data_IF_890577411845
#
_entry.id   IF_890577411845
#
_cell.length_a   1.000
_cell.length_b   1.000
_cell.length_c   1.000
_cell.angle_alpha   90.00
_cell.angle_beta   90.00
_cell.angle_gamma   90.00
#
_symmetry.space_group_name_H-M   'P 1'
#
loop_
_entity.id
_entity.type
_entity.pdbx_description
1 polymer ?
#
# COMPACT_ATOMS: atom_id res chain seq x y z
N UNK A 1 15.61 3.64 -13.67
CA UNK A 1 14.64 3.81 -13.11
C UNK A 1 12.95 3.06 -13.17
N UNK A 2 12.94 2.53 -14.45
CA UNK A 2 11.85 1.43 -14.02
C UNK A 2 12.07 0.52 -13.90
N UNK A 3 13.06 0.09 -13.58
CA UNK A 3 13.62 -1.43 -12.71
C UNK A 3 13.36 -1.47 -11.36
N UNK A 4 13.62 -0.22 -10.95
CA UNK A 4 13.24 0.13 -9.42
C UNK A 4 11.70 0.01 -9.07
N UNK A 5 11.44 0.65 -9.92
CA UNK A 5 9.24 0.63 -10.02
C UNK A 5 8.70 -0.75 -10.25
N UNK A 6 9.35 -1.61 -10.92
CA UNK A 6 9.07 -2.77 -11.00
C UNK A 6 9.43 -3.49 -10.03
N UNK A 7 10.53 -3.49 -9.35
CA UNK A 7 11.05 -3.97 -7.84
C UNK A 7 9.67 -3.90 -6.96
N UNK A 8 9.80 -2.45 -7.03
CA UNK A 8 8.54 -1.66 -5.61
C UNK A 8 7.31 -2.30 -6.10
N UNK A 9 6.70 -2.19 -7.08
CA UNK A 9 5.22 -3.38 -7.49
C UNK A 9 5.73 -4.41 -7.41
N UNK A 10 6.63 -4.87 -7.24
CA UNK A 10 6.98 -6.39 -6.57
C UNK A 10 6.64 -6.84 -5.60
N UNK A 11 7.53 -6.13 -4.89
CA UNK A 11 7.24 -6.40 -3.20
C UNK A 11 5.30 -6.58 -2.64
N UNK A 12 4.33 -5.70 -2.62
CA UNK A 12 2.94 -6.30 -2.34
C UNK A 12 2.62 -7.10 -3.01
N UNK A 13 3.04 -7.31 -4.27
CA UNK A 13 2.22 -8.71 -5.08
C UNK A 13 2.84 -10.02 -4.26
N UNK A 14 4.08 -10.07 -3.85
CA UNK A 14 4.80 -10.73 -3.50
C UNK A 14 4.53 -11.59 -2.16
N UNK A 15 4.35 -10.11 -1.77
CA UNK A 15 3.45 -10.69 0.13
C UNK A 15 2.42 -11.16 -0.27
N UNK A 16 1.53 -10.30 -0.92
CA UNK A 16 0.06 -11.11 -1.94
C UNK A 16 -0.24 -12.64 -1.88
N UNK A 17 0.92 -12.57 -2.79
CA UNK A 17 0.97 -14.43 -3.22
C UNK A 17 1.69 -15.57 -2.57
N UNK A 18 2.41 -14.84 -1.49
CA UNK A 18 3.50 -16.03 -0.66
C UNK A 18 2.24 -16.26 0.30
N UNK A 19 1.64 -15.08 1.25
CA UNK A 19 0.57 -15.53 2.50
C UNK A 19 -0.35 -15.85 2.18
N UNK A 20 -0.41 -15.98 0.61
CA UNK A 20 -2.19 -17.18 0.53
C UNK A 20 -2.04 -18.53 0.65
N UNK A 21 -0.65 -18.54 0.91
CA UNK A 21 -0.48 -20.39 1.20
C UNK A 21 0.05 -20.55 2.31
N UNK A 22 1.30 -19.46 2.88
CA UNK A 22 1.76 -19.30 4.20
C UNK A 22 0.75 -19.24 5.73
N UNK A 23 0.00 -17.75 5.52
CA UNK A 23 -0.89 -16.84 6.32
C UNK A 23 -1.46 -16.25 5.73
N UNK A 24 -2.72 -17.13 5.32
CA UNK A 24 -4.20 -16.59 4.88
C UNK A 24 -4.88 -15.59 5.55
N UNK A 25 -5.04 -15.70 6.70
CA UNK A 25 -5.46 -14.93 8.10
C UNK A 25 -4.97 -13.35 7.83
N UNK A 26 -3.45 -13.34 7.51
CA UNK A 26 -2.82 -12.20 7.98
C UNK A 26 -2.73 -11.19 6.07
N UNK A 27 -3.33 -12.24 5.15
CA UNK A 27 -2.71 -11.83 3.95
C UNK A 27 -2.94 -10.56 3.54
N UNK A 28 -4.01 -9.88 4.05
CA UNK A 28 -4.51 -8.35 3.65
C UNK A 28 -3.61 -7.32 4.65
N UNK A 29 -3.39 -7.78 5.75
CA UNK A 29 -2.76 -7.14 6.49
C UNK A 29 -1.14 -6.96 5.90
N UNK A 30 -0.92 -7.94 5.58
CA UNK A 30 0.97 -7.93 5.09
C UNK A 30 1.22 -7.59 3.69
N UNK A 31 -0.34 -7.77 2.58
CA UNK A 31 -0.25 -6.77 1.77
C UNK A 31 -0.18 -5.39 1.82
N UNK A 32 -0.98 -4.53 3.36
CA UNK A 32 -1.49 -3.64 3.51
C UNK A 32 -0.46 -2.74 3.94
N UNK A 33 0.72 -3.73 4.61
CA UNK A 33 2.00 -2.89 5.41
C UNK A 33 2.63 -2.83 4.23
N UNK A 34 2.85 -3.56 3.29
CA UNK A 34 3.64 -4.17 2.33
C UNK A 34 3.94 -3.17 0.96
N UNK A 35 2.79 -2.64 0.80
CA UNK A 35 2.11 -1.52 -0.15
C UNK A 35 2.45 0.02 0.51
N UNK A 36 2.22 0.03 1.61
CA UNK A 36 2.38 1.55 2.27
C UNK A 36 4.11 1.72 2.50
N UNK A 37 5.33 0.71 2.34
CA UNK A 37 6.33 0.86 2.88
C UNK A 37 6.71 1.20 1.69
N UNK A 38 6.05 0.92 0.23
CA UNK A 38 6.67 1.39 -0.70
C UNK A 38 6.01 2.75 -1.79
N UNK A 39 4.65 2.66 -1.62
CA UNK A 39 3.78 3.74 -2.03
C UNK A 39 4.38 5.17 -2.55
N UNK A 40 4.87 5.58 -1.52
CA UNK A 40 5.96 6.67 -1.26
C UNK A 40 7.13 6.94 -2.50
N UNK A 41 7.76 5.77 -2.53
CA UNK A 41 8.99 5.85 -3.20
C UNK A 41 8.23 5.85 -4.85
N UNK A 42 7.37 4.63 -4.77
CA UNK A 42 6.59 4.52 -6.03
C UNK A 42 6.28 5.55 -6.90
N UNK A 43 5.64 6.32 -6.14
CA UNK A 43 4.67 7.76 -6.54
C UNK A 43 5.55 8.64 -7.04
N UNK A 44 6.67 8.77 -6.00
CA UNK A 44 8.33 9.80 -6.78
C UNK A 44 8.94 8.99 -7.91
N UNK A 45 8.82 7.60 -7.85
CA UNK A 45 9.68 7.29 -9.03
C UNK A 45 8.70 7.31 -10.71
N UNK A 46 7.72 7.15 -10.67
CA UNK A 46 6.50 7.72 -11.47
C UNK A 46 6.51 9.08 -12.09
N UNK A 47 6.79 10.11 -11.40
CA UNK A 47 7.34 11.32 -12.19
C UNK A 47 7.90 11.38 -13.10
N UNK A 48 8.89 11.19 -12.79
CA UNK A 48 10.10 10.97 -13.91
C UNK A 48 9.37 10.43 -15.60
N UNK A 49 8.35 9.33 -15.51
CA UNK A 49 7.35 9.37 -16.57
C UNK A 49 7.03 10.36 -17.24
N UNK A 50 6.57 11.66 -16.70
CA UNK A 50 6.23 12.75 -16.94
C UNK A 50 7.03 13.59 -18.28
N UNK A 51 8.41 13.15 -18.22
CA UNK A 51 9.15 13.41 -19.29
C UNK A 51 9.08 12.59 -20.80
N UNK A 52 8.04 11.63 -20.81
CA UNK A 52 8.01 10.57 -22.05
C UNK A 52 6.47 11.05 -22.95
N UNK A 53 6.79 10.15 -24.09
CA UNK A 53 5.39 10.66 -24.62
C UNK A 53 3.80 9.92 -24.35
N UNK A 54 2.83 10.74 -24.43
CA UNK A 54 1.31 10.73 -24.34
C UNK A 54 1.17 9.53 -23.00
N UNK A 55 1.34 7.93 -23.81
CA UNK A 55 0.90 7.11 -22.21
C UNK A 55 1.97 7.20 -20.91
N UNK A 56 3.20 7.64 -21.59
CA UNK A 56 4.64 7.91 -20.23
C UNK A 56 3.43 9.24 -19.02
N UNK A 57 3.88 10.10 -20.05
CA UNK A 57 2.96 11.30 -19.63
C UNK A 57 1.94 11.28 -18.80
N UNK A 58 0.48 10.46 -18.70
CA UNK A 58 -0.27 10.03 -18.09
C UNK A 58 0.28 9.33 -16.85
N UNK A 59 1.04 8.13 -16.94
CA UNK A 59 1.69 7.91 -15.75
C UNK A 59 2.12 8.77 -14.66
N UNK A 60 3.20 9.37 -15.13
CA UNK A 60 3.74 10.85 -14.89
C UNK A 60 2.63 11.38 -13.64
N UNK A 61 1.38 11.96 -14.44
CA UNK A 61 0.48 12.60 -13.66
C UNK A 61 0.27 11.75 -12.31
N UNK A 62 -0.07 10.51 -12.86
CA UNK A 62 -0.65 9.59 -11.56
C UNK A 62 0.53 9.73 -10.40
N UNK A 63 1.60 9.71 -11.01
CA UNK A 63 2.90 9.70 -9.98
C UNK A 63 3.15 10.72 -9.17
N UNK A 64 2.71 12.23 -9.91
CA UNK A 64 2.32 13.46 -9.41
C UNK A 64 1.63 13.77 -8.38
N UNK A 65 0.06 13.12 -8.68
CA UNK A 65 -0.89 13.44 -8.16
C UNK A 65 -0.82 12.44 -6.71
N UNK A 66 0.18 10.95 -6.83
CA UNK A 66 0.23 10.24 -5.83
C UNK A 66 1.13 10.59 -4.61
N UNK A 67 2.35 11.37 -5.47
CA UNK A 67 3.15 12.26 -4.53
C UNK A 67 2.82 12.89 -3.27
N UNK A 68 1.98 13.89 -4.10
CA UNK A 68 1.50 14.63 -3.58
C UNK A 68 0.64 14.19 -1.99
N UNK A 69 -0.04 13.07 -1.83
CA UNK A 69 -0.67 12.22 -0.73
C UNK A 69 0.95 12.21 -0.11
N UNK A 70 1.47 10.89 -0.98
CA UNK A 70 2.00 10.22 0.23
C UNK A 70 3.54 10.28 0.14
N UNK A 71 3.90 11.73 -0.73
CA UNK A 71 5.00 12.13 -0.20
C UNK A 71 5.29 12.95 0.81
N UNK A 72 4.07 13.82 0.57
CA UNK A 72 4.13 15.03 1.31
C UNK A 72 4.30 15.09 3.06
N UNK A 73 2.88 14.15 3.45
CA UNK A 73 2.93 13.92 4.63
C UNK A 73 4.01 13.73 5.47
N UNK A 74 5.51 12.71 5.22
CA UNK A 74 6.80 12.59 5.87
C UNK A 74 6.85 13.97 5.82
N UNK A 75 6.96 14.41 4.06
CA UNK A 75 8.08 16.10 4.31
C UNK A 75 7.21 16.99 5.90
N UNK A 76 6.04 17.13 5.58
CA UNK A 76 5.57 18.45 6.35
C UNK A 76 5.53 17.59 8.01
N UNK A 77 5.41 16.68 8.31
CA UNK A 77 5.93 15.88 9.70
C UNK A 77 7.59 16.04 9.77
N UNK A 78 8.59 15.98 8.72
CA UNK A 78 10.40 16.46 9.53
C UNK A 78 10.04 17.78 9.35
N UNK A 79 9.51 18.17 8.76
CA UNK A 79 9.73 20.21 8.35
C UNK A 79 9.05 20.66 9.89
N UNK A 80 7.83 20.11 10.69
CA UNK A 80 7.60 20.88 11.56
C UNK A 80 8.26 20.32 13.08
N UNK A 81 8.92 19.16 13.06
CA UNK A 81 9.91 18.90 14.14
C UNK A 81 11.40 19.13 13.95
N UNK A 82 11.34 20.38 12.69
CA UNK A 82 12.34 21.38 12.51
C UNK A 82 13.84 20.10 11.92
N UNK A 83 13.61 19.37 11.63
CA UNK A 83 14.44 18.38 10.86
C UNK A 83 15.06 18.88 9.33
N UNK A 84 13.88 19.16 8.61
CA UNK A 84 13.83 20.16 6.99
C UNK A 84 14.06 21.62 7.39
N UNK A 85 15.28 21.79 6.49
CA UNK A 85 15.38 23.47 6.59
C UNK A 85 14.71 24.12 5.60
N UNK A 86 13.69 25.19 5.65
CA UNK A 86 13.20 25.95 4.89
C UNK A 86 13.18 26.15 3.64
N UNK A 87 14.81 26.21 3.36
CA UNK A 87 15.29 27.34 2.34
C UNK A 87 16.10 26.52 1.34
N UNK A 88 16.49 25.53 1.83
CA UNK A 88 17.55 24.62 0.87
C UNK A 88 16.62 23.17 0.05
N UNK A 89 17.08 23.16 -1.25
CA UNK A 89 16.92 22.09 -2.19
C UNK A 89 16.73 20.98 -1.37
N UNK A 90 16.23 19.86 -1.25
CA UNK A 90 16.28 18.37 -0.56
C UNK A 90 17.47 18.13 -1.17
N UNK A 91 18.24 17.44 -0.31
CA UNK A 91 19.53 16.79 -0.52
C UNK A 91 19.35 15.28 -0.34
N UNK A 92 19.62 13.88 -1.36
CA UNK A 92 18.98 12.78 -1.38
C UNK A 92 18.91 12.14 -0.23
N UNK A 93 19.79 12.44 1.07
CA UNK A 93 19.59 11.91 2.78
C UNK A 93 18.09 12.52 2.89
N UNK A 94 17.84 13.55 2.61
CA UNK A 94 16.85 13.58 3.30
C UNK A 94 15.40 13.45 2.70
N UNK A 95 15.40 13.33 1.38
CA UNK A 95 14.74 12.53 0.40
C UNK A 95 14.32 11.16 0.87
N UNK A 96 15.62 10.56 0.91
CA UNK A 96 15.36 8.98 1.34
C UNK A 96 15.04 8.87 3.17
N UNK A 97 14.94 9.73 3.78
CA UNK A 97 14.38 10.13 5.22
C UNK A 97 12.73 10.06 5.26
N UNK A 98 12.38 11.39 4.21
CA UNK A 98 11.06 11.22 4.22
C UNK A 98 10.56 10.16 2.94
N UNK A 99 11.15 9.50 2.62
CA UNK A 99 10.29 7.85 2.37
C UNK A 99 10.50 7.52 3.54
N UNK A 100 11.20 7.12 4.01
CA UNK A 100 11.29 6.05 5.40
C UNK A 100 10.51 6.70 6.71
N UNK A 101 10.05 7.75 6.80
CA UNK A 101 8.98 8.41 7.48
C UNK A 101 7.54 8.31 6.50
N UNK A 102 7.42 8.64 5.83
CA UNK A 102 6.46 7.83 4.97
C UNK A 102 6.04 6.40 4.99
N UNK A 103 6.99 5.58 4.79
CA UNK A 103 7.36 4.21 5.15
C UNK A 103 6.16 3.60 6.25
N UNK A 104 6.75 4.41 7.05
CA UNK A 104 6.22 4.36 8.57
C UNK A 104 4.60 4.46 8.67
N UNK A 105 4.21 5.51 8.12
CA UNK A 105 2.90 6.64 8.47
C UNK A 105 1.76 5.64 7.28
N UNK A 106 2.30 5.53 5.90
CA UNK A 106 1.54 4.42 4.91
C UNK A 106 1.82 3.48 5.30
N UNK A 107 2.81 2.44 5.31
CA UNK A 107 2.44 1.37 6.45
C UNK A 107 1.57 0.77 7.06
N UNK A 108 1.27 1.72 8.37
CA UNK A 108 0.55 1.34 9.48
C UNK A 108 -1.47 2.25 9.12
N UNK A 109 -1.36 2.63 8.01
CA UNK A 109 -2.08 3.54 7.62
C UNK A 109 -3.07 1.85 6.71
N UNK A 110 -2.13 1.32 5.39
CA UNK A 110 -2.49 0.47 4.73
C UNK A 110 -2.58 -0.56 5.08
N UNK A 111 -2.31 -1.10 6.60
CA UNK A 111 -1.94 -2.50 7.34
C UNK A 111 -3.37 -2.04 8.07
N UNK A 112 -3.57 -1.25 8.40
CA UNK A 112 -4.82 -1.05 9.24
C UNK A 112 -5.82 -1.44 8.14
N UNK A 113 -5.74 -0.98 6.97
CA UNK A 113 -6.94 -1.30 6.22
C UNK A 113 -7.03 -2.93 5.32
N UNK A 114 -5.80 -3.19 5.72
CA UNK A 114 -5.85 -4.76 5.27
C UNK A 114 -6.32 -5.79 6.33
N UNK A 115 -6.01 -5.23 7.64
CA UNK A 115 -6.50 -5.85 8.87
C UNK A 115 -8.24 -5.99 8.53
N UNK A 116 -8.84 -4.45 8.29
CA UNK A 116 -10.46 -4.60 7.95
C UNK A 116 -10.61 -5.31 7.38
N UNK A 117 -10.27 -5.05 5.55
CA UNK A 117 -10.70 -6.13 4.78
C UNK A 117 -10.38 -7.55 5.28
N UNK A 118 -9.55 -8.17 5.68
CA UNK A 118 -9.05 -9.15 6.63
C UNK A 118 -10.33 -9.95 7.16
N UNK A 119 -10.89 -8.71 8.44
CA UNK A 119 -11.85 -8.53 9.27
C UNK A 119 -13.36 -9.29 8.52
N UNK A 120 -13.13 -8.37 7.32
CA UNK A 120 -15.32 -8.40 6.44
C UNK A 120 -15.19 -9.64 6.05
N UNK A 121 -14.02 -9.97 5.68
CA UNK A 121 -13.96 -11.63 4.04
C UNK A 121 -14.49 -12.33 5.45
N UNK A 122 -13.18 -12.53 6.61
CA UNK A 122 -13.82 -13.53 7.24
C UNK A 122 -15.16 -13.96 8.00
N UNK A 123 -15.53 -12.49 8.23
CA UNK A 123 -16.99 -12.57 9.08
C UNK A 123 -18.23 -13.09 7.96
N UNK A 124 -17.67 -12.77 6.50
CA UNK A 124 -18.97 -13.00 5.46
C UNK A 124 -18.55 -15.09 5.38
N UNK A 125 -17.42 -15.57 5.61
CA UNK A 125 -17.71 -16.77 5.81
C UNK A 125 -18.43 -17.22 6.48
N UNK A 126 -17.72 -16.69 8.11
CA UNK A 126 -19.05 -17.49 8.93
C UNK A 126 -20.00 -17.48 9.11
N UNK A 127 -20.76 -16.23 8.29
CA UNK A 127 -22.27 -15.85 8.46
C UNK A 127 -22.82 -16.78 7.07
N UNK A 128 -21.88 -16.66 5.93
CA UNK A 128 -22.45 -18.02 4.92
C UNK A 128 -22.32 -19.56 5.41
N UNK A 129 -21.64 -19.68 6.38
CA UNK A 129 -21.71 -21.09 6.83
C UNK A 129 -22.69 -21.76 8.17
N UNK A 130 -23.63 -20.76 8.39
CA UNK A 130 -24.68 -20.85 9.38
C UNK A 130 -25.63 -20.68 8.77
N UNK A 131 -25.65 -20.55 7.34
CA UNK A 131 -27.30 -20.34 6.76
C UNK A 131 -27.51 -21.66 6.25
N UNK A 132 -26.42 -22.48 6.33
CA UNK A 132 -27.04 -24.10 5.79
C UNK A 132 -27.63 -25.06 7.20
N UNK A 133 -28.46 -24.80 7.42
CA UNK A 133 -29.65 -26.04 8.04
C UNK A 133 -29.78 -26.83 7.26
N UNK A 134 -29.32 -28.27 7.62
CA UNK A 134 -29.66 -29.43 6.57
C UNK A 134 -31.36 -29.47 6.78
N UNK A 135 -32.28 -29.29 6.02
CA UNK A 135 -33.16 -29.81 5.50
C UNK A 135 -33.52 -31.04 6.30
N UNK A 136 -33.89 -31.65 7.25
CA UNK A 136 -34.30 -32.51 8.29
C UNK A 136 -35.72 -33.30 7.12
N UNK A 137 -35.21 -34.41 6.67
CA UNK A 137 -35.58 -35.29 5.82
C UNK A 137 -36.96 -35.78 6.95
N UNK A 138 -38.28 -35.01 6.42
CA UNK A 138 -39.58 -36.25 7.42
C UNK A 138 -39.55 -37.15 6.53
N UNK A 139 -39.16 -38.44 6.63
CA UNK A 139 -39.75 -39.95 6.04
C UNK A 139 -41.21 -39.75 7.33
N UNK A 140 -42.13 -40.16 6.47
CA UNK A 140 -43.37 -40.32 6.91
C UNK A 140 -43.90 -41.71 5.93
N UNK A 141 -43.80 -42.69 6.11
CA UNK A 141 -44.69 -43.81 5.56
C UNK A 141 -46.00 -43.85 6.29
#
# INVERSE_FOLDING_TARGET
>A
MAHLLILLAIIPLGCFLLTKKAHPKDRWLLFGVSFGTVISPASYGLIQFTSMPVIGKLLGLIGLMANLIHGSLGYFFLQSIGILAEDAPLQGSQLLMIHMVNALIWSSYYGMIGCKIGQKIAGEVSESSHGRTPVRQEVRG
#
